data_IF_912675747814
#
_entry.id   IF_912675747814
#
_cell.length_a   1.000
_cell.length_b   1.000
_cell.length_c   1.000
_cell.angle_alpha   90.00
_cell.angle_beta   90.00
_cell.angle_gamma   90.00
#
_symmetry.space_group_name_H-M   'P 1'
#
loop_
_entity.id
_entity.type
_entity.pdbx_description
1 polymer ?
#
# COMPACT_ATOMS: atom_id res chain seq x y z
N UNK A 1 -22.67 -20.59 7.76
CA UNK A 1 -21.23 -20.48 7.59
C UNK A 1 -21.34 -21.25 6.53
N UNK A 2 -21.98 -22.66 6.44
CA UNK A 2 -21.85 -23.51 4.96
C UNK A 2 -22.45 -23.20 3.99
N UNK A 3 -23.76 -22.05 4.13
CA UNK A 3 -23.89 -21.67 2.60
C UNK A 3 -22.97 -20.41 2.55
N UNK A 4 -22.17 -19.92 3.13
CA UNK A 4 -20.93 -19.02 2.53
C UNK A 4 -19.33 -19.58 1.49
N UNK A 5 -19.70 -20.73 2.26
CA UNK A 5 -18.05 -21.63 1.29
C UNK A 5 -19.23 -22.42 -0.19
N UNK A 6 -20.27 -22.51 -0.24
CA UNK A 6 -21.25 -22.45 -1.64
C UNK A 6 -20.87 -21.07 -2.16
N UNK A 7 -20.62 -20.22 -1.85
CA UNK A 7 -21.23 -18.88 -2.33
C UNK A 7 -20.45 -18.72 -4.00
N UNK A 8 -20.41 -18.24 -4.99
CA UNK A 8 -19.89 -18.32 -5.80
C UNK A 8 -18.50 -17.12 -5.90
N UNK A 9 -18.39 -15.80 -4.90
CA UNK A 9 -17.64 -15.22 -4.08
C UNK A 9 -16.62 -15.35 -3.37
N UNK A 10 -17.13 -17.08 -2.66
CA UNK A 10 -16.12 -17.46 -1.84
C UNK A 10 -15.24 -18.01 -2.69
N UNK A 11 -15.83 -19.01 -3.81
CA UNK A 11 -14.61 -19.63 -4.78
C UNK A 11 -13.56 -18.62 -5.55
N UNK A 12 -14.45 -17.24 -6.04
CA UNK A 12 -13.22 -16.34 -6.21
C UNK A 12 -12.60 -15.96 -5.66
N UNK A 13 -12.61 -15.82 -4.46
CA UNK A 13 -11.84 -15.40 -3.24
C UNK A 13 -10.95 -16.36 -3.38
N UNK A 14 -11.31 -17.56 -2.89
CA UNK A 14 -10.18 -18.65 -3.09
C UNK A 14 -9.10 -18.81 -3.98
N UNK A 15 -9.75 -18.55 -5.30
CA UNK A 15 -8.96 -18.65 -6.86
C UNK A 15 -7.66 -17.75 -6.50
N UNK A 16 -8.58 -16.12 -6.21
CA UNK A 16 -7.15 -15.17 -5.98
C UNK A 16 -5.90 -15.69 -5.18
N UNK A 17 -6.71 -16.22 -4.07
CA UNK A 17 -5.20 -16.28 -2.56
C UNK A 17 -4.84 -17.36 -3.27
N UNK A 18 -5.15 -18.21 -4.24
CA UNK A 18 -4.33 -19.20 -4.53
C UNK A 18 -3.37 -19.06 -5.89
N UNK A 19 -3.51 -18.05 -6.46
CA UNK A 19 -3.22 -17.52 -7.48
C UNK A 19 -1.63 -16.60 -6.72
N UNK A 20 -2.02 -15.51 -5.80
CA UNK A 20 -1.41 -14.94 -4.59
C UNK A 20 -0.53 -15.75 -4.65
N UNK A 21 -0.57 -17.19 -3.72
CA UNK A 21 0.40 -17.73 -3.35
C UNK A 21 1.15 -18.59 -3.98
N UNK A 22 0.27 -18.80 -5.39
CA UNK A 22 1.48 -20.05 -7.00
C UNK A 22 2.36 -18.27 -7.41
N UNK A 23 2.11 -17.48 -7.51
CA UNK A 23 3.05 -16.56 -7.96
C UNK A 23 4.15 -16.03 -6.86
N UNK A 24 3.89 -15.78 -5.84
CA UNK A 24 4.57 -15.65 -4.73
C UNK A 24 5.61 -17.40 -4.85
N UNK A 25 5.32 -17.74 -4.69
CA UNK A 25 6.00 -19.35 -5.08
C UNK A 25 6.90 -18.92 -6.31
N UNK A 26 6.51 -18.79 -7.26
CA UNK A 26 7.20 -18.66 -8.78
C UNK A 26 7.84 -17.96 -8.81
N UNK A 27 7.99 -16.60 -8.19
CA UNK A 27 8.93 -15.71 -8.01
C UNK A 27 10.27 -15.75 -7.26
N UNK A 28 9.96 -16.28 -5.99
CA UNK A 28 10.58 -16.21 -4.76
C UNK A 28 11.25 -17.58 -4.01
N UNK A 29 10.10 -18.98 -4.43
CA UNK A 29 10.12 -19.85 -3.51
C UNK A 29 9.75 -19.86 -2.40
N UNK A 30 8.63 -18.90 -1.78
CA UNK A 30 8.31 -18.56 -0.68
C UNK A 30 6.69 -18.77 -1.28
N UNK A 31 5.82 -19.05 -0.28
CA UNK A 31 4.42 -19.18 -0.72
C UNK A 31 3.71 -17.76 0.10
N UNK A 32 4.20 -17.74 0.92
CA UNK A 32 4.03 -15.87 1.44
C UNK A 32 5.45 -15.45 1.62
N UNK A 33 5.75 -14.65 0.74
CA UNK A 33 6.94 -13.78 1.01
C UNK A 33 7.08 -11.94 1.70
N UNK A 34 7.82 -11.96 2.74
CA UNK A 34 8.95 -12.30 2.95
C UNK A 34 9.35 -13.06 4.13
N UNK A 35 7.89 -14.31 4.06
CA UNK A 35 8.40 -14.87 5.71
C UNK A 35 9.03 -15.92 5.44
N UNK A 36 10.24 -16.25 5.69
CA UNK A 36 11.36 -16.91 5.46
C UNK A 36 11.08 -18.48 5.95
N UNK A 37 9.90 -18.60 7.01
CA UNK A 37 9.32 -20.24 7.42
C UNK A 37 8.69 -21.04 6.16
N UNK A 38 8.28 -19.93 5.07
CA UNK A 38 7.91 -20.86 3.99
C UNK A 38 8.50 -20.66 2.86
N UNK A 39 9.64 -19.95 2.76
CA UNK A 39 10.34 -20.72 1.57
C UNK A 39 10.79 -21.83 1.14
N UNK A 40 11.66 -22.89 -0.07
CA UNK A 40 12.07 -23.70 -0.21
C UNK A 40 13.09 -23.32 -0.74
N UNK A 41 14.25 -23.96 -0.46
CA UNK A 41 15.54 -23.62 -1.00
C UNK A 41 15.94 -24.70 -1.80
N UNK A 42 15.46 -25.98 -1.99
CA UNK A 42 15.51 -26.62 -2.94
C UNK A 42 15.32 -26.88 -5.10
N UNK A 43 15.32 -25.61 -4.87
CA UNK A 43 14.27 -25.16 -6.34
C UNK A 43 15.31 -24.51 -7.17
N UNK A 44 15.77 -24.39 -7.92
CA UNK A 44 16.81 -23.40 -8.70
C UNK A 44 16.95 -22.18 -8.58
N UNK A 45 15.55 -21.52 -8.80
CA UNK A 45 15.18 -20.13 -8.83
C UNK A 45 15.07 -20.05 -7.43
N UNK A 46 15.26 -20.48 -6.09
CA UNK A 46 15.12 -19.98 -4.93
C UNK A 46 16.37 -18.68 -4.50
N UNK A 47 15.55 -18.11 -3.74
CA UNK A 47 16.13 -16.97 -2.97
C UNK A 47 16.75 -17.53 -2.07
N UNK A 48 17.82 -16.97 -1.41
CA UNK A 48 18.34 -17.66 -0.02
C UNK A 48 17.63 -16.89 0.94
N UNK A 49 17.58 -17.95 2.12
CA UNK A 49 16.80 -17.32 3.16
C UNK A 49 17.28 -16.19 4.32
N UNK A 50 18.57 -16.04 4.06
CA UNK A 50 19.31 -15.04 4.61
C UNK A 50 18.89 -13.57 3.85
N UNK A 51 18.76 -13.34 2.07
CA UNK A 51 18.20 -12.49 1.53
C UNK A 51 16.93 -11.92 1.81
N UNK A 52 16.21 -13.14 1.83
CA UNK A 52 14.87 -12.99 2.49
C UNK A 52 14.68 -12.55 3.56
N UNK A 53 15.63 -12.56 4.73
CA UNK A 53 15.45 -11.95 5.74
C UNK A 53 16.06 -10.57 6.13
N UNK A 54 16.80 -10.22 5.29
CA UNK A 54 17.39 -8.71 5.13
C UNK A 54 16.65 -8.03 4.58
N UNK A 55 15.71 -8.38 3.31
CA UNK A 55 14.47 -7.89 2.69
C UNK A 55 13.57 -7.69 3.66
N UNK A 56 13.73 -8.19 4.36
CA UNK A 56 12.10 -8.27 5.46
C UNK A 56 12.47 -7.09 6.21
N UNK A 57 13.52 -7.12 6.84
CA UNK A 57 14.18 -5.92 7.46
C UNK A 57 14.13 -4.38 7.11
N UNK A 58 14.67 -4.69 5.41
CA UNK A 58 14.51 -3.52 4.91
C UNK A 58 13.50 -2.64 4.55
N UNK A 59 11.85 -4.05 4.28
CA UNK A 59 10.97 -3.79 4.29
C UNK A 59 10.56 -2.47 6.19
N UNK A 60 10.77 -3.45 6.88
CA UNK A 60 10.40 -2.77 8.53
C UNK A 60 10.93 -1.61 8.62
N UNK A 61 12.89 -1.49 8.20
CA UNK A 61 13.51 -0.29 8.51
C UNK A 61 12.76 1.00 7.49
N UNK A 62 12.54 0.62 6.27
CA UNK A 62 11.63 1.58 5.35
C UNK A 62 10.46 2.18 6.16
N UNK A 63 9.62 1.06 6.11
CA UNK A 63 8.30 2.06 6.65
C UNK A 63 8.65 2.42 8.12
N UNK A 64 9.53 2.20 8.79
CA UNK A 64 9.74 2.73 10.21
C UNK A 64 10.59 4.02 10.21
N UNK A 65 11.24 4.06 8.48
CA UNK A 65 12.16 5.78 8.85
C UNK A 65 11.13 6.29 7.83
N UNK A 66 10.01 6.32 8.13
CA UNK A 66 9.27 6.78 7.17
C UNK A 66 8.48 7.16 5.85
N UNK A 67 8.84 6.16 5.33
CA UNK A 67 8.87 5.93 3.72
C UNK A 67 9.53 6.84 2.86
N UNK A 68 10.48 7.00 2.99
CA UNK A 68 11.63 7.81 2.07
C UNK A 68 12.89 7.08 1.73
N UNK A 69 12.56 7.11 0.34
CA UNK A 69 13.84 6.73 -0.34
C UNK A 69 15.38 6.19 -0.44
N UNK A 70 15.65 7.82 0.89
CA UNK A 70 17.08 7.98 1.30
C UNK A 70 17.35 7.76 2.86
N UNK A 71 16.27 6.68 3.38
CA UNK A 71 16.66 7.03 4.70
C UNK A 71 17.90 5.84 5.30
N UNK A 72 18.65 6.33 5.73
CA UNK A 72 20.46 5.43 6.04
C UNK A 72 20.38 5.17 7.75
N UNK A 73 20.66 3.85 8.21
CA UNK A 73 20.80 4.29 9.42
C UNK A 73 21.44 3.28 9.78
N UNK A 74 22.97 3.83 10.45
CA UNK A 74 23.99 2.34 10.86
C UNK A 74 23.72 1.72 11.60
N UNK A 75 22.98 1.38 12.67
CA UNK A 75 22.65 0.40 13.46
C UNK A 75 20.81 -0.17 12.69
N UNK A 76 20.84 -0.89 11.79
CA UNK A 76 19.46 -1.34 11.58
C UNK A 76 18.39 -1.38 12.35
N UNK A 77 19.19 -3.07 13.14
CA UNK A 77 18.24 -3.47 14.07
C UNK A 77 17.89 -2.70 15.60
N UNK A 78 19.23 -1.79 15.75
CA UNK A 78 18.62 -1.09 16.60
C UNK A 78 17.57 -0.36 16.57
N UNK A 79 17.56 0.56 15.40
CA UNK A 79 16.77 1.69 15.09
C UNK A 79 15.27 0.72 15.17
N UNK A 80 15.16 -0.23 14.56
CA UNK A 80 13.56 -0.78 14.21
C UNK A 80 13.03 -1.67 15.49
N UNK A 81 13.78 -2.17 17.14
CA UNK A 81 13.38 -2.34 18.34
C UNK A 81 13.62 -1.09 18.96
N UNK A 82 12.82 -1.61 20.29
CA UNK A 82 12.12 -0.73 21.39
C UNK A 82 11.58 0.38 21.07
N UNK A 83 10.91 0.99 19.66
CA UNK A 83 10.47 2.40 19.57
C UNK A 83 11.40 3.19 19.50
N UNK A 84 12.46 2.91 18.80
CA UNK A 84 13.57 4.00 18.77
C UNK A 84 12.91 4.67 17.43
N UNK A 85 12.45 3.98 16.69
CA UNK A 85 12.00 4.45 15.00
C UNK A 85 10.58 5.53 15.70
N UNK A 86 10.42 5.83 16.62
CA UNK A 86 8.82 6.00 16.91
C UNK A 86 8.87 7.67 16.27
N UNK A 87 9.80 8.69 17.20
CA UNK A 87 10.12 9.63 16.98
C UNK A 87 10.10 10.19 15.67
N UNK A 88 11.23 10.01 15.07
CA UNK A 88 11.34 10.14 13.28
C UNK A 88 10.31 9.92 12.94
N UNK A 89 9.42 8.64 13.24
CA UNK A 89 8.07 8.54 12.10
C UNK A 89 7.38 9.38 12.37
N UNK A 90 6.97 9.80 13.41
CA UNK A 90 6.05 10.49 13.90
C UNK A 90 6.60 12.32 13.17
N UNK A 91 7.53 12.78 13.15
CA UNK A 91 8.52 13.64 12.84
C UNK A 91 8.02 13.86 11.00
N UNK A 92 8.72 12.67 10.29
CA UNK A 92 8.43 12.90 9.22
C UNK A 92 7.77 12.22 8.38
N UNK A 93 7.05 11.09 9.02
CA UNK A 93 5.65 10.00 8.36
C UNK A 93 4.12 10.66 8.80
N UNK A 94 4.19 10.27 10.11
CA UNK A 94 2.74 11.05 11.02
C UNK A 94 2.23 12.54 10.26
N UNK A 95 2.73 13.46 11.22
CA UNK A 95 2.90 14.76 10.73
C UNK A 95 2.69 15.12 8.91
N UNK A 96 3.86 14.90 8.00
CA UNK A 96 3.34 15.11 6.73
C UNK A 96 2.67 14.29 5.87
N UNK A 97 1.82 12.93 6.49
CA UNK A 97 1.16 11.87 5.26
C UNK A 97 0.43 11.70 5.87
N UNK A 98 0.42 10.92 6.64
CA UNK A 98 -0.75 10.13 7.62
C UNK A 98 -1.95 10.75 8.66
N UNK A 99 -1.46 12.26 9.12
CA UNK A 99 -2.31 13.15 9.48
C UNK A 99 -3.36 13.90 8.78
N UNK A 100 -2.96 14.68 7.21
CA UNK A 100 -3.72 14.64 6.02
C UNK A 100 -4.63 13.30 5.44
N UNK A 101 -3.86 12.12 5.44
CA UNK A 101 -4.85 11.44 5.07
C UNK A 101 -5.99 10.76 6.37
N UNK A 102 -5.48 11.15 7.35
CA UNK A 102 -7.03 10.78 8.31
C UNK A 102 -7.60 11.71 8.41
N UNK A 103 -7.20 13.04 8.36
CA UNK A 103 -8.12 14.49 8.06
C UNK A 103 -9.06 13.97 6.76
N UNK A 104 -8.53 13.91 5.82
CA UNK A 104 -9.61 13.68 4.42
C UNK A 104 -10.25 12.92 4.69
N UNK A 105 -10.42 11.24 5.04
CA UNK A 105 -11.00 10.37 5.32
C UNK A 105 -12.25 10.44 6.59
N UNK A 106 -11.54 11.40 7.61
CA UNK A 106 -12.60 11.55 8.37
C UNK A 106 -13.81 12.14 8.04
N UNK A 107 -13.53 13.82 6.69
CA UNK A 107 -14.16 14.78 6.70
C UNK A 107 -14.95 13.74 5.62
N UNK A 108 -14.61 13.10 4.47
CA UNK A 108 -15.30 12.17 3.64
C UNK A 108 -16.34 11.76 4.52
N UNK A 109 -16.00 11.12 5.38
CA UNK A 109 -16.97 10.29 6.07
C UNK A 109 -18.08 10.65 7.18
N UNK A 110 -17.68 12.19 7.36
CA UNK A 110 -18.55 13.27 7.90
C UNK A 110 -19.55 13.60 6.93
N UNK A 111 -19.19 13.50 5.74
CA UNK A 111 -19.97 14.50 4.37
C UNK A 111 -21.03 13.33 4.34
N UNK A 112 -20.33 12.64 4.01
CA UNK A 112 -21.17 11.27 3.62
C UNK A 112 -22.03 10.44 4.98
N UNK A 113 -21.49 10.86 6.26
CA UNK A 113 -23.03 11.08 7.40
C UNK A 113 -24.17 11.74 7.37
N UNK A 114 -24.03 13.02 7.13
CA UNK A 114 -24.67 14.08 6.39
C UNK A 114 -25.74 13.55 5.39
N UNK A 115 -24.75 13.37 4.19
CA UNK A 115 -25.95 13.17 2.93
C UNK A 115 -27.02 11.74 3.04
N UNK A 116 -26.34 10.79 4.03
CA UNK A 116 -27.36 9.47 4.13
C UNK A 116 -27.96 9.69 5.80
N UNK A 117 -28.27 10.95 6.49
CA UNK A 117 -28.81 11.48 7.55
C UNK A 117 -30.33 11.08 6.74
N UNK A 118 -30.61 10.25 7.96
CA UNK A 118 -32.53 10.26 7.82
C UNK A 118 -33.53 10.25 9.43
N UNK A 119 -34.07 11.30 9.36
CA UNK A 119 -34.99 10.98 10.82
C UNK A 119 -35.76 9.78 11.04
N UNK A 120 -35.78 8.91 10.06
CA UNK A 120 -36.51 7.71 10.78
C UNK A 120 -35.54 6.58 11.08
N UNK A 121 -35.38 6.39 12.15
CA UNK A 121 -34.61 5.04 13.21
C UNK A 121 -35.09 4.01 13.01
N UNK A 122 -34.22 2.94 12.70
CA UNK A 122 -35.21 1.62 12.44
C UNK A 122 -33.66 0.67 13.54
N UNK A 123 -34.31 -0.31 14.08
CA UNK A 123 -33.64 -0.97 15.33
C UNK A 123 -32.43 -2.18 14.18
N UNK A 124 -31.38 -1.98 15.02
CA UNK A 124 -30.16 -2.82 14.44
C UNK A 124 -29.16 -3.42 15.41
N UNK A 125 -28.63 -4.40 14.92
CA UNK A 125 -28.27 -5.62 15.63
C UNK A 125 -26.51 -5.06 15.28
N UNK A 126 -26.05 -4.68 16.39
CA UNK A 126 -24.38 -4.24 16.34
C UNK A 126 -23.27 -4.93 16.39
N UNK A 127 -23.62 -6.00 17.47
CA UNK A 127 -22.73 -7.40 17.31
C UNK A 127 -21.68 -7.80 16.24
N UNK A 128 -22.17 -7.64 15.17
CA UNK A 128 -21.60 -8.44 14.21
C UNK A 128 -20.35 -7.74 14.21
N UNK A 129 -20.66 -6.26 13.99
CA UNK A 129 -19.63 -4.68 13.87
C UNK A 129 -18.59 -4.91 14.69
N UNK A 130 -19.06 -5.15 16.07
CA UNK A 130 -18.03 -4.74 17.25
C UNK A 130 -16.74 -5.90 16.96
N UNK A 131 -17.16 -6.78 16.62
CA UNK A 131 -16.34 -8.48 16.72
C UNK A 131 -15.13 -7.80 15.30
N UNK A 132 -15.91 -6.90 14.39
CA UNK A 132 -14.91 -6.82 13.05
C UNK A 132 -14.31 -5.98 13.64
N UNK A 133 -14.42 -4.77 13.98
CA UNK A 133 -13.72 -4.25 14.44
C UNK A 133 -12.62 -4.31 15.81
N UNK A 134 -13.12 -5.07 16.57
CA UNK A 134 -11.65 -6.08 17.24
C UNK A 134 -10.57 -6.50 16.44
N UNK A 135 -11.00 -7.59 15.72
CA UNK A 135 -10.09 -7.49 14.41
C UNK A 135 -9.10 -6.63 13.44
N UNK A 136 -10.01 -5.54 13.37
CA UNK A 136 -9.47 -4.46 12.51
C UNK A 136 -8.47 -3.22 13.82
N UNK A 137 -8.80 -3.48 14.75
CA UNK A 137 -7.78 -2.69 16.05
C UNK A 137 -6.76 -3.87 16.33
N UNK A 138 -6.64 -5.33 15.73
CA UNK A 138 -5.74 -6.11 15.96
C UNK A 138 -4.56 -5.45 14.98
N UNK A 139 -5.60 -6.11 13.73
CA UNK A 139 -4.59 -5.73 12.59
C UNK A 139 -3.72 -4.71 12.52
N UNK A 140 -4.43 -3.17 13.11
CA UNK A 140 -3.53 -2.28 13.07
C UNK A 140 -2.42 -2.00 13.94
N UNK A 141 -2.98 -2.57 15.28
CA UNK A 141 -1.82 -2.93 15.81
C UNK A 141 -0.03 -3.54 15.28
N UNK A 142 -0.69 -4.55 14.91
CA UNK A 142 0.61 -5.39 14.06
C UNK A 142 0.96 -4.23 12.52
N UNK A 143 0.42 -3.83 11.94
CA UNK A 143 0.76 -2.98 11.27
C UNK A 143 1.62 -1.66 11.82
N UNK A 144 0.66 -0.96 12.81
CA UNK A 144 2.01 -0.36 13.60
C UNK A 144 3.33 -0.58 13.80
N UNK A 145 3.12 -1.90 14.21
CA UNK A 145 4.59 -2.42 15.38
C UNK A 145 5.31 -2.98 14.27
N UNK A 146 5.05 -3.24 12.75
CA UNK A 146 5.90 -4.15 11.69
C UNK A 146 6.34 -2.93 10.98
N UNK A 147 5.62 -2.51 10.26
CA UNK A 147 5.30 -1.89 8.85
C UNK A 147 4.23 -0.49 8.79
N UNK A 148 4.72 0.57 9.96
CA UNK A 148 4.03 1.93 10.14
C UNK A 148 3.77 2.65 8.75
N UNK A 149 3.76 1.95 7.56
CA UNK A 149 2.82 2.94 6.41
C UNK A 149 1.69 2.47 6.07
N UNK A 150 1.07 3.78 5.31
CA UNK A 150 -0.13 3.86 4.78
C UNK A 150 0.10 2.55 3.73
N UNK A 151 0.86 2.57 2.93
CA UNK A 151 1.70 1.83 1.77
C UNK A 151 1.01 0.45 1.75
N UNK A 152 1.29 -0.39 3.55
CA UNK A 152 1.66 -1.51 3.69
C UNK A 152 0.20 -2.20 4.29
N UNK A 153 -0.63 -1.78 3.84
CA UNK A 153 -2.28 -1.74 4.00
C UNK A 153 -2.81 -0.63 4.88
N UNK A 154 -2.37 0.39 5.34
CA UNK A 154 -2.74 1.79 6.20
C UNK A 154 -3.65 1.90 5.93
N UNK A 155 -3.83 1.97 4.88
CA UNK A 155 -5.00 2.94 3.66
C UNK A 155 -6.06 2.36 3.78
N UNK A 156 -5.87 0.75 3.81
CA UNK A 156 -7.34 0.25 3.85
C UNK A 156 -7.74 -0.06 5.32
N UNK A 157 -6.95 -0.07 6.19
CA UNK A 157 -7.12 -0.64 7.70
C UNK A 157 -7.56 0.80 8.07
N UNK A 158 -7.71 2.13 7.76
CA UNK A 158 -8.08 2.72 8.41
C UNK A 158 -9.73 3.68 7.75
N UNK A 159 -9.52 3.37 6.43
CA UNK A 159 -10.52 3.29 6.02
C UNK A 159 -11.87 2.27 6.63
N UNK A 160 -11.27 1.19 6.45
CA UNK A 160 -12.51 0.21 6.83
C UNK A 160 -12.66 0.39 8.49
N UNK A 161 -11.59 1.01 9.63
CA UNK A 161 -11.86 1.21 10.86
C UNK A 161 -12.85 2.67 11.05
N UNK A 162 -12.91 3.37 9.89
CA UNK A 162 -13.82 4.53 9.89
C UNK A 162 -15.39 4.30 9.02
N UNK A 163 -15.13 3.06 8.29
CA UNK A 163 -16.18 3.04 7.53
C UNK A 163 -17.32 2.29 8.55
N UNK A 164 -16.63 1.32 9.33
CA UNK A 164 -17.62 0.80 10.40
C UNK A 164 -18.66 1.37 11.40
N UNK A 165 -18.25 2.56 12.09
CA UNK A 165 -19.11 2.91 12.88
C UNK A 165 -19.92 3.84 11.96
N UNK A 166 -19.48 4.36 10.55
CA UNK A 166 -20.20 4.96 9.89
C UNK A 166 -21.30 4.45 9.36
N UNK A 167 -21.07 3.27 9.17
CA UNK A 167 -22.07 2.43 8.75
C UNK A 167 -22.86 2.01 9.50
N UNK A 168 -22.72 1.44 10.78
CA UNK A 168 -23.44 1.48 12.48
C UNK A 168 -24.00 2.73 12.79
N UNK A 169 -24.02 3.97 11.90
CA UNK A 169 -24.63 5.11 12.02
C UNK A 169 -26.11 4.80 11.36
N UNK A 170 -25.53 4.94 9.78
CA UNK A 170 -26.39 5.17 8.94
C UNK A 170 -27.03 4.22 9.02
N UNK A 171 -27.04 2.78 9.10
CA UNK A 171 -28.18 1.48 9.39
C UNK A 171 -29.31 1.96 9.78
N UNK A 172 -29.03 2.43 10.60
CA UNK A 172 -29.95 2.86 11.89
C UNK A 172 -31.45 4.19 11.32
N UNK A 173 -30.98 4.40 10.17
CA UNK A 173 -31.61 5.06 9.27
C UNK A 173 -32.84 4.34 7.95
N UNK A 174 -33.66 4.63 8.09
CA UNK A 174 -34.60 3.98 6.68
C UNK A 174 -34.24 4.98 5.41
N UNK A 175 -33.50 4.92 4.71
CA UNK A 175 -33.09 5.58 3.43
C UNK A 175 -33.81 4.87 2.29
N UNK A 176 -34.73 4.85 1.71
CA UNK A 176 -35.36 4.92 0.14
C UNK A 176 -34.41 3.88 -0.82
N UNK A 177 -34.60 2.74 -1.32
CA UNK A 177 -33.14 2.19 -1.90
C UNK A 177 -32.63 2.91 -2.64
N UNK A 178 -34.13 3.47 -3.96
CA UNK A 178 -33.92 4.44 -4.85
C UNK A 178 -32.81 5.53 -4.52
N UNK A 179 -33.39 6.30 -3.55
CA UNK A 179 -32.59 7.60 -2.91
C UNK A 179 -31.75 7.19 -2.82
N UNK A 180 -31.17 6.10 -2.12
CA UNK A 180 -30.06 5.72 -1.86
C UNK A 180 -28.87 5.45 -2.51
N UNK A 181 -29.16 4.81 -3.72
CA UNK A 181 -28.53 4.46 -5.15
C UNK A 181 -28.32 5.41 -5.66
N UNK A 182 -29.18 6.81 -6.18
CA UNK A 182 -28.85 8.26 -6.55
C UNK A 182 -27.95 8.98 -5.64
N UNK A 183 -27.80 8.52 -4.72
CA UNK A 183 -26.77 9.22 -3.67
C UNK A 183 -25.44 8.71 -3.93
N UNK A 184 -25.15 7.10 -3.38
CA UNK A 184 -24.58 6.37 -3.67
C UNK A 184 -23.52 6.77 -5.63
N UNK A 185 -24.52 6.20 -6.63
CA UNK A 185 -23.68 7.53 -7.68
C UNK A 185 -23.20 8.76 -7.93
N UNK A 186 -23.77 9.56 -7.07
CA UNK A 186 -23.20 10.63 -7.21
C UNK A 186 -21.71 10.72 -6.74
N UNK A 187 -21.79 10.46 -5.03
CA UNK A 187 -20.56 10.18 -4.84
C UNK A 187 -19.53 9.47 -5.71
N UNK A 188 -19.91 8.62 -6.48
CA UNK A 188 -18.47 7.39 -7.01
C UNK A 188 -18.25 8.37 -8.33
N UNK A 189 -19.14 9.45 -8.83
CA UNK A 189 -19.06 10.34 -10.21
C UNK A 189 -17.82 11.41 -9.60
N UNK A 190 -18.71 11.88 -8.73
CA UNK A 190 -17.53 13.01 -8.37
C UNK A 190 -16.01 12.23 -7.73
N UNK A 191 -15.61 11.19 -7.19
CA UNK A 191 -14.65 10.41 -6.69
C UNK A 191 -13.87 10.05 -7.91
N UNK A 192 -14.71 9.63 -8.60
CA UNK A 192 -13.58 9.71 -10.02
C UNK A 192 -13.20 10.99 -11.00
N UNK A 193 -14.28 11.62 -10.39
CA UNK A 193 -13.80 12.93 -11.32
C UNK A 193 -12.64 13.90 -10.90
N UNK A 194 -12.49 13.50 -9.26
CA UNK A 194 -11.20 13.85 -8.23
C UNK A 194 -10.25 13.58 -8.49
N UNK A 195 -10.79 11.78 -8.91
CA UNK A 195 -9.34 10.81 -9.24
C UNK A 195 -8.47 11.17 -10.21
N UNK A 196 -9.23 11.33 -11.68
CA UNK A 196 -9.22 11.36 -12.78
C UNK A 196 -8.12 13.17 -13.12
N UNK A 197 -9.23 13.93 -12.08
CA UNK A 197 -8.48 15.72 -12.28
C UNK A 197 -6.92 15.22 -11.46
N UNK A 198 -6.88 14.74 -10.45
CA UNK A 198 -5.25 14.79 -9.45
C UNK A 198 -4.64 13.71 -10.96
N UNK A 199 -4.69 13.06 -11.55
CA UNK A 199 -3.86 12.13 -12.39
C UNK A 199 -3.48 13.18 -13.44
N UNK A 200 -4.46 13.73 -14.28
CA UNK A 200 -4.30 14.53 -15.26
C UNK A 200 -3.25 15.54 -14.78
N UNK A 201 -3.36 16.29 -13.55
CA UNK A 201 -2.52 17.65 -13.11
C UNK A 201 -1.25 16.49 -12.63
N UNK A 202 -1.16 15.61 -11.81
CA UNK A 202 -0.18 14.65 -12.31
C UNK A 202 0.91 14.42 -13.26
N UNK A 203 0.50 14.16 -14.15
CA UNK A 203 1.07 14.07 -15.55
C UNK A 203 1.33 15.22 -16.31
N UNK A 204 0.51 16.16 -15.80
CA UNK A 204 0.93 17.55 -16.70
C UNK A 204 2.18 18.11 -16.53
N UNK A 205 2.13 18.17 -14.50
CA UNK A 205 3.36 18.37 -13.80
C UNK A 205 4.62 17.72 -14.67
N UNK A 206 4.78 16.25 -14.47
CA UNK A 206 5.23 15.26 -14.85
C UNK A 206 6.68 15.63 -16.65
N UNK A 207 5.03 16.05 -17.05
CA UNK A 207 5.63 16.51 -18.66
C UNK A 207 6.06 17.86 -18.31
N UNK A 208 5.85 18.64 -17.27
CA UNK A 208 6.44 19.99 -17.86
C UNK A 208 7.66 19.58 -17.21
N UNK A 209 7.87 19.43 -16.06
CA UNK A 209 9.22 18.93 -15.07
C UNK A 209 10.22 18.01 -16.13
N UNK A 210 9.82 16.64 -16.97
CA UNK A 210 10.60 15.69 -16.79
C UNK A 210 10.59 15.54 -18.55
N UNK A 211 9.32 16.55 -19.19
CA UNK A 211 9.27 15.95 -20.49
C UNK A 211 8.28 14.43 -20.87
N UNK A 212 8.04 14.01 -19.76
CA UNK A 212 7.17 12.86 -19.73
C UNK A 212 6.23 12.92 -20.67
N UNK A 213 5.91 12.10 -21.85
CA UNK A 213 5.01 11.77 -22.20
C UNK A 213 4.53 10.16 -22.53
N UNK A 214 3.27 10.13 -21.78
CA UNK A 214 2.77 8.99 -21.79
C UNK A 214 2.75 8.26 -22.92
N UNK A 215 1.70 8.62 -24.38
CA UNK A 215 2.20 7.94 -25.61
C UNK A 215 3.83 7.65 -26.06
N UNK A 216 4.95 8.10 -26.25
CA UNK A 216 5.77 7.76 -26.36
C UNK A 216 6.53 7.18 -25.06
N UNK A 217 6.38 7.20 -24.38
CA UNK A 217 7.15 6.44 -23.02
C UNK A 217 6.63 4.94 -22.41
N UNK A 218 5.12 4.69 -23.04
CA UNK A 218 4.62 3.53 -22.77
C UNK A 218 5.41 2.12 -23.27
N UNK A 219 6.60 2.12 -24.05
CA UNK A 219 6.48 1.38 -24.37
C UNK A 219 8.40 1.16 -23.54
N UNK A 220 8.80 2.03 -22.80
CA UNK A 220 10.14 2.23 -21.81
C UNK A 220 10.42 1.23 -20.90
N UNK A 221 9.24 0.52 -20.64
CA UNK A 221 9.65 -1.53 -20.08
C UNK A 221 10.11 -2.27 -20.85
N UNK A 222 10.05 -1.90 -22.58
CA UNK A 222 10.63 -3.05 -23.38
C UNK A 222 11.47 -3.00 -24.09
N UNK A 223 12.15 -1.36 -24.41
CA UNK A 223 12.86 -1.05 -24.98
C UNK A 223 13.99 -0.37 -24.14
N UNK A 224 14.59 -1.59 -23.61
CA UNK A 224 15.68 -1.16 -22.35
C UNK A 224 17.07 -0.49 -23.25
N UNK A 225 16.50 0.64 -23.57
CA UNK A 225 17.08 2.33 -23.73
C UNK A 225 16.95 3.10 -22.17
N UNK A 226 16.34 2.83 -21.38
CA UNK A 226 16.10 3.79 -21.14
C UNK A 226 17.07 5.05 -20.53
N UNK A 227 16.58 6.16 -21.39
CA UNK A 227 17.55 6.96 -21.54
C UNK A 227 17.05 7.98 -19.59
N UNK A 228 16.01 7.65 -19.36
CA UNK A 228 16.00 8.01 -17.85
C UNK A 228 17.07 7.14 -16.85
N UNK A 229 17.07 6.03 -16.91
CA UNK A 229 17.77 4.66 -15.99
C UNK A 229 18.84 5.79 -16.26
N UNK A 230 19.96 5.97 -17.80
CA UNK A 230 20.73 6.38 -17.72
C UNK A 230 21.10 7.50 -17.37
N UNK A 231 20.48 8.24 -17.39
CA UNK A 231 20.18 9.99 -16.62
C UNK A 231 20.32 10.17 -15.20
N UNK A 232 19.73 9.44 -14.73
CA UNK A 232 19.38 8.99 -13.13
C UNK A 232 20.95 8.30 -12.39
N UNK A 233 21.44 7.16 -13.23
CA UNK A 233 22.48 6.43 -12.87
C UNK A 233 23.82 7.35 -13.01
N UNK A 234 23.32 8.37 -13.85
CA UNK A 234 24.46 9.40 -14.74
C UNK A 234 24.99 10.95 -13.45
N UNK A 235 23.37 11.05 -12.72
CA UNK A 235 23.89 11.37 -11.89
C UNK A 235 23.74 11.01 -10.37
N UNK A 236 23.36 10.17 -10.32
CA UNK A 236 23.73 9.38 -8.68
C UNK A 236 25.17 9.08 -9.03
N UNK A 237 26.15 8.74 -10.14
CA UNK A 237 27.44 8.29 -9.93
C UNK A 237 28.35 10.16 -10.17
N UNK A 238 27.89 11.23 -10.56
CA UNK A 238 28.32 11.99 -10.26
C UNK A 238 28.14 13.04 -8.76
N UNK A 239 27.01 12.95 -8.11
CA UNK A 239 26.84 13.31 -6.94
C UNK A 239 27.40 12.04 -5.81
N UNK A 240 27.67 11.45 -5.88
CA UNK A 240 28.49 10.37 -4.70
C UNK A 240 30.11 9.61 -5.33
N UNK A 241 30.48 10.15 -5.68
CA UNK A 241 31.64 9.12 -6.00
C UNK A 241 32.00 7.70 -5.56
N UNK A 242 30.91 6.80 -6.51
CA UNK A 242 30.43 5.44 -6.28
C UNK A 242 31.53 4.37 -6.17
N UNK A 243 31.68 4.28 -5.77
CA UNK A 243 33.15 2.86 -6.17
C UNK A 243 32.46 1.98 -6.31
N UNK A 244 31.01 1.38 -6.88
CA UNK A 244 30.46 0.12 -6.66
C UNK A 244 30.61 -0.30 -8.46
N UNK A 245 31.08 -1.45 -8.36
CA UNK A 245 31.85 -2.04 -9.28
C UNK A 245 30.69 -2.60 -10.41
N UNK A 246 29.10 -3.02 -9.74
CA UNK A 246 27.90 -3.78 -10.45
C UNK A 246 26.65 -3.23 -9.68
N UNK A 247 26.32 -3.07 -10.57
CA UNK A 247 24.35 -2.59 -10.64
C UNK A 247 23.44 -4.24 -11.33
N UNK A 248 22.67 -4.65 -10.23
CA UNK A 248 21.58 -5.43 -10.99
C UNK A 248 20.55 -4.77 -11.27
N UNK A 249 20.54 -5.16 -12.63
CA UNK A 249 18.95 -5.01 -13.55
C UNK A 249 18.63 -6.14 -14.21
N UNK A 250 17.47 -6.44 -14.15
CA UNK A 250 16.80 -7.65 -14.40
C UNK A 250 17.19 -8.72 -13.79
N UNK A 251 17.34 -8.95 -12.45
CA UNK A 251 18.34 -9.96 -12.11
C UNK A 251 19.75 -9.92 -12.48
N UNK A 252 20.37 -9.74 -13.55
CA UNK A 252 21.80 -9.73 -14.15
C UNK A 252 22.64 -8.81 -13.28
N UNK A 253 23.81 -9.14 -12.99
CA UNK A 253 24.45 -8.59 -12.60
C UNK A 253 25.79 -8.34 -13.82
N UNK A 254 25.64 -6.17 -13.34
CA UNK A 254 25.83 -5.60 -14.80
C UNK A 254 27.39 -5.11 -13.96
N UNK A 255 28.24 -5.21 -14.62
CA UNK A 255 29.51 -4.59 -14.12
C UNK A 255 29.65 -2.96 -14.28
N UNK A 256 29.79 -2.32 -13.85
CA UNK A 256 29.85 -0.81 -14.14
C UNK A 256 31.62 -0.61 -14.04
N UNK A 257 32.10 0.05 -14.92
CA UNK A 257 33.40 0.08 -15.17
C UNK A 257 33.51 1.78 -15.36
N UNK A 258 33.84 2.56 -14.37
CA UNK A 258 33.98 3.76 -14.43
C UNK A 258 35.33 4.35 -14.89
N UNK A 259 35.60 4.58 -16.38
CA UNK A 259 36.45 4.78 -17.11
C UNK A 259 37.42 6.43 -16.67
#
# INVERSE_FOLDING_TARGET
FFKFFKSKLFILIFVFIFFSFFFNFINSSCIIFPAKFTCYEKVSWSILKSEVESIKIWYELWAKGGATPNFVVENRIDYINNFNWLQNWLDVYFFNKMSDYLLSITLLAIIFYFTFYSKKKVNFQKRKYYILLFFLILYLFEWFLFHPSLRYGGYHLFILLISIPLIMKIEKFKIPWVLFKKKATIFIMISIIIFLGRNIFRLNKEYSVYNYNIFNNMNYKFIGGDKDFYFRYEKLMNEKNFNHKYIFFLGKKILVIKN
#
